data_IF_511970883405
#
_entry.id   IF_511970883405
#
_cell.length_a   1.000
_cell.length_b   1.000
_cell.length_c   1.000
_cell.angle_alpha   90.00
_cell.angle_beta   90.00
_cell.angle_gamma   90.00
#
_symmetry.space_group_name_H-M   'P 1'
#
loop_
_entity.id
_entity.type
_entity.pdbx_description
1 polymer ?
#
# COMPACT_ATOMS: atom_id res chain seq x y z
N UNK A 1 -20.14 16.76 -1.05
CA UNK A 1 -20.16 15.47 0.36
C UNK A 1 -18.77 16.11 0.79
N UNK A 2 -18.61 16.01 1.92
CA UNK A 2 -17.30 15.85 3.05
C UNK A 2 -16.82 14.55 2.37
N UNK A 3 -16.11 14.20 1.98
CA UNK A 3 -15.50 12.89 1.97
C UNK A 3 -14.92 12.19 3.64
N UNK A 4 -15.53 11.25 3.77
CA UNK A 4 -14.64 10.69 5.16
C UNK A 4 -13.42 10.64 5.20
N UNK A 5 -12.72 11.26 6.67
CA UNK A 5 -11.13 10.87 6.16
C UNK A 5 -11.09 9.44 6.88
N UNK A 6 -10.77 8.72 5.21
CA UNK A 6 -9.97 7.61 5.76
C UNK A 6 -8.83 7.31 5.88
N UNK A 7 -8.62 6.26 7.08
CA UNK A 7 -6.81 6.21 7.69
C UNK A 7 -7.00 5.01 8.02
N UNK A 8 -5.67 4.49 7.83
CA UNK A 8 -5.15 3.30 8.02
C UNK A 8 -4.76 3.14 9.68
N UNK A 9 -5.69 1.61 9.86
CA UNK A 9 -5.64 1.54 11.41
C UNK A 9 -4.83 -0.04 11.32
N UNK A 10 -4.50 -0.63 12.93
CA UNK A 10 -4.13 -2.21 12.57
C UNK A 10 -5.33 -2.99 11.85
N UNK A 11 -6.29 -2.62 12.34
CA UNK A 11 -7.53 -3.43 11.57
C UNK A 11 -7.40 -3.95 10.24
N UNK A 12 -6.65 -2.99 9.64
CA UNK A 12 -6.45 -2.66 8.50
C UNK A 12 -5.00 -3.67 7.57
N UNK A 13 -4.42 -4.10 8.48
CA UNK A 13 -3.42 -4.77 8.30
C UNK A 13 -3.56 -5.91 8.72
N UNK A 14 -3.19 -6.89 7.31
CA UNK A 14 -3.33 -8.27 7.41
C UNK A 14 -1.69 -9.06 8.18
N UNK A 15 -1.83 -10.01 8.65
CA UNK A 15 -0.76 -10.56 9.44
C UNK A 15 -0.07 -11.22 8.53
N UNK A 16 0.73 -11.94 8.93
CA UNK A 16 1.86 -12.01 7.80
C UNK A 16 1.72 -12.95 6.94
N UNK A 17 1.04 -14.53 7.79
CA UNK A 17 0.72 -15.27 6.55
C UNK A 17 -0.36 -15.05 5.80
N UNK A 18 -1.18 -14.52 6.50
CA UNK A 18 -2.44 -13.87 5.23
C UNK A 18 -1.90 -12.95 4.28
N UNK A 19 -1.29 -11.99 4.77
CA UNK A 19 -0.18 -11.62 3.83
C UNK A 19 0.36 -11.91 2.32
N UNK A 20 1.02 -12.83 2.86
CA UNK A 20 1.64 -13.68 1.83
C UNK A 20 0.65 -14.83 0.60
N UNK A 21 -0.37 -14.92 0.92
CA UNK A 21 -1.15 -15.32 0.50
C UNK A 21 -2.04 -15.04 -0.78
N UNK A 22 -1.95 -13.25 0.08
CA UNK A 22 -2.94 -12.57 -1.09
C UNK A 22 -1.93 -11.61 -1.80
N UNK A 23 -0.43 -11.81 -1.51
CA UNK A 23 0.50 -10.93 -2.15
C UNK A 23 0.49 -10.63 -3.25
N UNK A 24 0.67 -11.63 -4.19
CA UNK A 24 0.80 -11.57 -5.32
C UNK A 24 -0.83 -11.00 -6.09
N UNK A 25 -1.79 -11.58 -5.68
CA UNK A 25 -2.83 -11.02 -6.59
C UNK A 25 -2.66 -8.87 -6.23
N UNK A 26 -2.42 -9.14 -4.62
CA UNK A 26 -2.82 -7.20 -4.39
C UNK A 26 -1.65 -6.82 -5.20
N UNK A 27 -0.50 -7.29 -4.92
CA UNK A 27 0.38 -6.47 -6.31
C UNK A 27 0.29 -6.61 -7.55
N UNK A 28 -0.65 -6.87 -8.43
CA UNK A 28 -0.86 -6.85 -9.72
C UNK A 28 -1.94 -6.00 -9.60
N UNK A 29 -2.70 -5.90 -8.65
CA UNK A 29 -3.97 -4.72 -8.65
C UNK A 29 -3.44 -3.34 -8.20
N UNK A 30 -2.12 -3.52 -7.41
CA UNK A 30 -1.61 -1.79 -7.35
C UNK A 30 -1.11 -1.30 -8.50
N UNK A 31 -0.37 -2.57 -8.80
CA UNK A 31 0.49 -1.73 -10.51
C UNK A 31 -0.69 -1.34 -11.11
N UNK A 32 -1.17 -2.07 -11.99
CA UNK A 32 -2.84 -1.65 -12.13
C UNK A 32 -3.19 -0.01 -12.13
N UNK A 33 -3.45 -0.03 -11.02
CA UNK A 33 -4.27 1.35 -10.09
C UNK A 33 -3.24 2.49 -10.14
N UNK A 34 -1.99 2.24 -9.91
CA UNK A 34 -0.82 2.90 -10.19
C UNK A 34 -0.57 3.40 -11.42
N UNK A 35 -0.79 2.97 -12.40
CA UNK A 35 -0.71 3.30 -13.69
C UNK A 35 -1.09 4.66 -14.12
N UNK A 36 -2.56 4.81 -13.57
CA UNK A 36 -3.50 6.45 -13.75
C UNK A 36 -3.00 7.26 -12.48
N UNK A 37 -2.12 7.29 -11.93
CA UNK A 37 -2.13 7.71 -10.98
C UNK A 37 -0.64 8.39 -10.68
N UNK A 38 -0.04 8.04 -12.03
CA UNK A 38 1.59 8.14 -12.75
C UNK A 38 1.72 9.42 -13.02
N UNK A 39 2.35 10.89 -13.07
CA UNK A 39 2.33 11.66 -13.69
C UNK A 39 3.84 12.05 -13.84
N UNK A 40 4.57 11.80 -14.58
CA UNK A 40 5.72 12.12 -15.15
C UNK A 40 6.07 13.99 -15.17
N UNK A 41 6.96 14.27 -14.40
CA UNK A 41 6.90 15.52 -14.56
C UNK A 41 8.91 16.05 -15.11
N UNK A 42 8.91 16.01 -16.37
CA UNK A 42 10.13 16.40 -17.40
C UNK A 42 11.08 14.43 -17.13
N UNK A 43 12.15 14.77 -17.55
CA UNK A 43 12.91 13.02 -17.63
C UNK A 43 13.31 12.95 -16.33
N UNK A 44 13.58 13.28 -15.62
CA UNK A 44 13.67 12.84 -13.88
C UNK A 44 12.90 12.84 -12.69
N UNK A 45 12.04 13.45 -12.91
CA UNK A 45 11.12 13.39 -11.64
C UNK A 45 9.45 12.45 -11.86
N UNK A 46 8.79 12.21 -11.31
CA UNK A 46 7.50 11.73 -11.43
C UNK A 46 6.78 11.48 -10.17
N UNK A 47 5.43 12.05 -9.97
CA UNK A 47 4.32 12.31 -9.15
C UNK A 47 3.45 11.03 -8.49
N UNK A 48 3.72 10.49 -7.80
CA UNK A 48 2.40 9.49 -7.86
C UNK A 48 1.74 9.98 -6.50
N UNK A 49 0.10 9.79 -6.74
CA UNK A 49 -0.66 10.12 -6.14
C UNK A 49 -1.40 9.16 -5.52
N UNK A 50 -1.03 9.15 -4.06
CA UNK A 50 -1.04 7.89 -3.73
C UNK A 50 -2.60 7.83 -3.09
N UNK A 51 -2.98 6.75 -2.68
CA UNK A 51 -4.26 6.48 -1.92
C UNK A 51 -4.79 5.41 -0.73
N UNK A 52 -5.78 5.17 0.12
CA UNK A 52 -5.41 4.57 0.55
C UNK A 52 -5.09 3.32 0.87
N UNK A 53 -5.31 2.46 -0.56
CA UNK A 53 -5.16 0.82 -0.75
C UNK A 53 -3.47 0.78 -1.34
N UNK A 54 -3.25 1.76 -2.21
CA UNK A 54 -1.33 1.95 -2.32
C UNK A 54 -0.84 2.27 -1.34
N UNK A 55 -1.00 3.16 -0.07
CA UNK A 55 -0.12 2.96 1.13
C UNK A 55 -0.34 2.03 2.19
N UNK A 56 -1.97 1.09 1.92
CA UNK A 56 -1.27 0.04 2.81
C UNK A 56 -0.84 -1.03 1.96
N UNK A 57 -0.49 -1.09 0.91
CA UNK A 57 0.18 -1.94 0.41
C UNK A 57 1.47 -1.51 0.40
N UNK A 58 2.28 -0.12 0.50
CA UNK A 58 3.35 0.30 1.12
C UNK A 58 3.88 -0.62 2.39
N UNK A 59 2.82 -0.40 3.54
CA UNK A 59 2.67 -0.77 4.62
C UNK A 59 3.17 -2.19 4.64
N UNK A 60 2.14 -3.04 3.88
CA UNK A 60 2.14 -4.42 4.08
C UNK A 60 3.29 -5.04 3.53
N UNK A 61 3.82 -4.10 2.45
CA UNK A 61 5.34 -4.74 1.74
C UNK A 61 6.76 -4.56 2.91
N UNK A 62 6.48 -3.42 3.44
CA UNK A 62 7.66 -3.21 4.97
C UNK A 62 7.42 -4.21 5.71
N UNK A 63 6.11 -4.18 6.25
CA UNK A 63 6.01 -5.09 6.98
C UNK A 63 6.50 -6.94 6.77
N UNK A 64 6.10 -7.27 5.31
CA UNK A 64 6.29 -8.95 4.52
C UNK A 64 8.08 -8.58 4.88
N UNK A 65 8.93 -7.55 3.96
CA UNK A 65 10.01 -7.66 3.77
C UNK A 65 10.95 -7.91 4.93
N UNK A 66 10.55 -6.85 5.94
CA UNK A 66 11.22 -6.56 7.52
C UNK A 66 10.99 -8.03 8.28
N UNK A 67 9.73 -8.72 8.16
CA UNK A 67 9.83 -9.59 9.00
C UNK A 67 8.66 -9.09 10.23
N UNK A 68 8.52 -7.83 10.43
CA UNK A 68 8.78 -7.05 11.74
C UNK A 68 7.35 -7.39 12.37
N UNK A 69 6.67 -7.99 12.17
CA UNK A 69 5.05 -8.37 12.83
C UNK A 69 4.33 -7.20 13.61
N UNK A 70 4.09 -7.60 14.47
CA UNK A 70 3.49 -7.48 15.26
C UNK A 70 4.47 -5.64 16.10
N UNK A 71 5.78 -6.13 16.29
CA UNK A 71 6.65 -5.42 17.08
C UNK A 71 6.69 -4.25 16.08
N UNK A 72 6.61 -4.01 14.76
CA UNK A 72 7.00 -3.21 14.24
C UNK A 72 5.35 -2.06 13.78
N UNK A 73 4.17 -2.42 14.19
CA UNK A 73 3.91 -1.95 14.34
C UNK A 73 2.67 -1.54 15.50
N UNK A 74 3.40 -1.63 16.70
CA UNK A 74 3.83 -1.10 18.04
C UNK A 74 3.77 0.09 18.47
#
# INVERSE_FOLDING_TARGET
>A
MQASRKSISRGDILDLNDYIAVRKERRAEIVAMKKNRRVEVGPHATFYFENFDTMLQQIQEMLYIEKGGEEQIA
#
